data_IF_135120883990
#
_entry.id   IF_135120883990
#
_cell.length_a   1.000
_cell.length_b   1.000
_cell.length_c   1.000
_cell.angle_alpha   90.00
_cell.angle_beta   90.00
_cell.angle_gamma   90.00
#
_symmetry.space_group_name_H-M   'P 1'
#
loop_
_entity.id
_entity.type
_entity.pdbx_description
1 polymer ?
#
# COMPACT_ATOMS: atom_id res chain seq x y z
N UNK A 1 1.66 -9.32 -4.66
CA UNK A 1 0.99 -8.37 -5.06
C UNK A 1 0.12 -7.24 -4.23
N UNK A 2 -1.07 -7.83 -4.01
CA UNK A 2 -1.94 -7.36 -2.55
C UNK A 2 -2.47 -8.34 -1.77
N UNK A 3 -2.42 -7.70 -0.78
CA UNK A 3 -2.98 -8.72 0.65
C UNK A 3 -3.80 -9.63 -0.33
N UNK A 4 -4.07 -10.99 0.31
CA UNK A 4 -4.90 -12.27 -0.11
C UNK A 4 -4.56 -12.25 -1.64
N UNK A 5 -3.68 -12.30 -2.61
CA UNK A 5 -3.43 -12.50 -3.62
C UNK A 5 -2.71 -14.00 -3.69
N UNK A 6 -2.90 -14.85 -4.54
CA UNK A 6 -2.67 -16.18 -4.65
C UNK A 6 -1.95 -16.81 -5.91
N UNK A 7 -1.09 -17.55 -5.62
CA UNK A 7 -0.96 -19.04 -7.21
C UNK A 7 -1.76 -19.92 -7.09
N UNK A 8 -2.35 -20.46 -8.21
CA UNK A 8 -3.42 -21.55 -7.90
C UNK A 8 -2.82 -22.65 -8.45
N UNK A 9 -2.79 -23.87 -7.81
CA UNK A 9 -2.42 -25.18 -8.61
C UNK A 9 -3.42 -25.70 -8.14
N UNK A 10 -3.00 -26.71 -9.41
CA UNK A 10 -3.71 -27.95 -9.98
C UNK A 10 -3.59 -28.98 -10.21
N UNK A 11 -4.09 -30.16 -10.28
CA UNK A 11 -3.45 -31.45 -10.14
C UNK A 11 -4.44 -32.38 -10.90
N UNK A 12 -4.09 -32.69 -12.26
CA UNK A 12 -5.33 -33.29 -13.02
C UNK A 12 -4.61 -35.04 -13.34
N UNK A 13 -5.73 -35.70 -12.92
CA UNK A 13 -5.17 -37.56 -12.99
C UNK A 13 -5.65 -37.67 -14.05
N UNK A 14 -5.33 -38.18 -15.26
CA UNK A 14 -5.58 -38.94 -16.18
C UNK A 14 -5.29 -40.25 -16.69
N UNK A 15 -6.21 -41.62 -16.84
CA UNK A 15 -5.36 -42.40 -17.11
C UNK A 15 -4.22 -43.00 -16.47
N UNK A 16 -3.54 -42.65 -14.83
CA UNK A 16 -2.58 -42.54 -14.16
C UNK A 16 -1.37 -42.12 -14.29
N UNK A 17 -1.42 -40.99 -15.17
CA UNK A 17 -0.95 -39.73 -15.22
C UNK A 17 -1.20 -38.66 -14.61
N UNK A 18 -0.61 -37.74 -13.44
CA UNK A 18 -0.85 -36.74 -13.15
C UNK A 18 0.04 -35.94 -13.20
N UNK A 19 -0.48 -34.33 -13.47
CA UNK A 19 0.33 -33.58 -13.87
C UNK A 19 -0.02 -31.91 -13.27
N UNK A 20 0.89 -31.30 -13.24
CA UNK A 20 0.72 -30.14 -12.11
C UNK A 20 0.67 -29.14 -13.04
N UNK A 21 -0.43 -28.07 -13.18
CA UNK A 21 -0.31 -27.04 -13.70
C UNK A 21 -0.67 -26.06 -12.42
N UNK A 22 0.10 -24.54 -12.69
CA UNK A 22 -0.10 -23.53 -12.06
C UNK A 22 -0.28 -22.07 -12.55
N UNK A 23 -1.33 -21.63 -12.05
CA UNK A 23 -1.77 -19.77 -12.32
C UNK A 23 -0.79 -19.30 -11.37
N UNK A 24 -0.32 -17.97 -12.13
CA UNK A 24 0.20 -17.26 -11.06
C UNK A 24 -0.42 -16.21 -10.53
N UNK A 25 -1.21 -16.18 -11.36
CA UNK A 25 -1.93 -14.50 -10.90
C UNK A 25 -1.29 -13.49 -11.11
N UNK A 26 -1.77 -12.40 -10.64
CA UNK A 26 -0.59 -10.77 -10.30
C UNK A 26 0.60 -11.28 -9.09
N UNK A 27 1.95 -11.46 -9.68
CA UNK A 27 2.80 -12.06 -9.00
C UNK A 27 3.25 -11.00 -8.15
N UNK A 28 3.43 -9.82 -8.59
CA UNK A 28 3.89 -8.16 -7.86
C UNK A 28 5.24 -8.28 -8.06
N UNK A 29 5.69 -7.11 -6.40
CA UNK A 29 7.48 -7.51 -6.86
C UNK A 29 7.75 -7.78 -5.39
N UNK A 30 9.25 -7.92 -5.12
CA UNK A 30 9.63 -8.29 -3.66
C UNK A 30 9.70 -7.30 -2.82
N UNK A 31 10.48 -7.22 -1.18
CA UNK A 31 10.32 -6.23 -0.47
C UNK A 31 9.30 -5.20 -0.66
N UNK A 32 7.95 -5.39 -1.23
CA UNK A 32 7.04 -4.36 -0.90
C UNK A 32 6.75 -4.40 0.43
N UNK A 33 6.61 -3.28 1.02
CA UNK A 33 6.70 -2.74 2.62
C UNK A 33 4.68 -3.52 3.08
N UNK A 34 4.84 -3.97 4.25
CA UNK A 34 3.43 -4.82 4.80
C UNK A 34 3.74 -5.36 4.98
N UNK A 35 3.48 -6.50 3.40
CA UNK A 35 2.88 -7.76 3.31
C UNK A 35 4.62 -8.53 2.81
N UNK A 36 4.49 -9.84 2.98
CA UNK A 36 5.16 -10.79 2.89
C UNK A 36 5.36 -10.50 1.50
N UNK A 37 6.46 -11.44 0.91
CA UNK A 37 7.25 -11.47 -0.71
C UNK A 37 6.35 -12.88 -1.05
N UNK A 38 6.13 -12.68 -2.41
CA UNK A 38 5.79 -13.83 -3.14
C UNK A 38 5.73 -14.88 -2.98
N UNK A 39 5.76 -16.52 -2.29
CA UNK A 39 5.88 -17.82 -2.44
C UNK A 39 5.97 -18.06 -3.66
N UNK A 40 7.13 -18.58 -4.50
CA UNK A 40 7.11 -19.46 -5.48
C UNK A 40 7.27 -20.58 -5.64
N UNK A 41 5.83 -21.17 -6.70
CA UNK A 41 5.97 -22.65 -7.17
C UNK A 41 7.55 -23.00 -7.21
N UNK A 42 8.36 -24.05 -6.61
CA UNK A 42 8.99 -24.60 -7.43
C UNK A 42 9.46 -25.39 -8.70
N UNK A 43 7.82 -26.20 -8.99
CA UNK A 43 8.12 -27.24 -9.43
C UNK A 43 6.71 -27.02 -10.21
N UNK A 44 6.50 -27.19 -11.40
CA UNK A 44 5.04 -27.56 -12.31
C UNK A 44 5.30 -28.10 -13.66
N UNK A 45 4.41 -29.28 -14.19
CA UNK A 45 4.33 -29.22 -15.64
C UNK A 45 4.02 -28.23 -16.47
N UNK A 46 3.14 -27.43 -16.27
CA UNK A 46 2.58 -26.76 -16.83
C UNK A 46 2.43 -24.64 -15.87
N UNK A 47 2.93 -24.20 -17.07
CA UNK A 47 2.89 -22.69 -15.99
C UNK A 47 1.90 -21.69 -16.84
N UNK A 48 1.11 -20.80 -16.29
CA UNK A 48 0.36 -19.89 -16.84
C UNK A 48 0.74 -18.66 -15.80
N UNK A 49 1.10 -17.76 -16.23
CA UNK A 49 1.75 -16.19 -15.87
C UNK A 49 1.35 -15.24 -16.44
N UNK A 50 1.67 -14.71 -15.89
CA UNK A 50 0.94 -12.92 -16.39
C UNK A 50 2.53 -12.65 -16.98
N UNK A 51 2.45 -11.54 -17.47
CA UNK A 51 3.52 -10.88 -18.13
C UNK A 51 3.51 -9.66 -18.68
N UNK A 52 2.99 -8.86 -17.57
CA UNK A 52 3.00 -7.55 -17.88
C UNK A 52 3.97 -6.46 -17.86
N UNK A 53 5.14 -6.41 -17.27
CA UNK A 53 6.16 -5.80 -17.94
C UNK A 53 7.27 -7.14 -18.16
N UNK A 54 6.88 -8.20 -18.87
CA UNK A 54 7.67 -9.30 -19.51
C UNK A 54 8.67 -8.74 -20.61
N UNK A 55 8.96 -7.78 -21.20
CA UNK A 55 9.62 -6.90 -21.68
C UNK A 55 10.64 -5.98 -21.41
N UNK A 56 10.60 -5.65 -20.21
CA UNK A 56 11.55 -4.62 -19.30
C UNK A 56 11.80 -4.77 -17.97
N UNK A 57 12.84 -4.00 -17.64
CA UNK A 57 13.45 -4.39 -16.19
C UNK A 57 12.29 -2.92 -15.25
N UNK A 58 11.90 -3.16 -13.92
CA UNK A 58 11.92 -2.08 -13.22
C UNK A 58 13.16 -0.82 -12.98
N UNK A 59 13.23 -0.20 -13.07
CA UNK A 59 14.61 0.45 -12.39
C UNK A 59 14.81 0.08 -10.86
N UNK A 60 15.53 1.07 -10.59
CA UNK A 60 15.78 0.40 -8.71
C UNK A 60 15.35 1.65 -8.01
N UNK A 61 14.41 0.78 -6.88
CA UNK A 61 13.44 1.61 -6.26
C UNK A 61 14.01 2.65 -5.82
N UNK A 62 13.68 4.02 -6.06
CA UNK A 62 14.31 5.02 -4.85
C UNK A 62 14.14 4.74 -3.44
N UNK A 63 14.73 5.88 -2.56
CA UNK A 63 14.06 5.72 -1.02
C UNK A 63 12.72 6.43 -1.77
N UNK A 64 12.22 5.18 -0.64
CA UNK A 64 10.22 6.40 -0.98
C UNK A 64 9.80 7.21 -0.08
N UNK A 65 10.48 6.62 1.22
CA UNK A 65 10.14 7.62 2.50
C UNK A 65 10.64 9.31 2.25
N UNK A 66 12.52 9.51 1.87
CA UNK A 66 12.95 10.42 1.61
C UNK A 66 12.62 10.95 0.49
N UNK A 67 12.05 10.56 -0.62
CA UNK A 67 11.00 11.10 -1.42
C UNK A 67 10.07 11.85 -1.28
N UNK A 68 9.19 11.21 -0.90
CA UNK A 68 7.77 11.58 -0.16
C UNK A 68 7.65 12.71 0.59
N UNK A 69 8.85 12.54 2.03
CA UNK A 69 9.04 13.67 2.35
C UNK A 69 9.65 14.93 2.09
N UNK A 70 10.48 14.83 0.89
CA UNK A 70 10.42 15.75 -0.19
C UNK A 70 9.62 16.61 -0.69
N UNK A 71 8.62 15.78 -1.48
CA UNK A 71 7.15 16.30 -2.02
C UNK A 71 6.17 17.24 -1.22
N UNK A 72 6.11 15.96 0.04
CA UNK A 72 5.77 17.11 1.47
C UNK A 72 5.90 18.28 1.69
N UNK A 73 7.25 18.35 1.87
CA UNK A 73 7.92 19.24 2.55
C UNK A 73 7.76 20.76 1.44
N UNK A 74 8.30 20.26 -0.11
CA UNK A 74 7.83 21.36 -1.13
C UNK A 74 6.89 21.90 -1.17
N UNK A 75 5.78 20.64 -1.47
CA UNK A 75 4.71 21.32 -1.35
C UNK A 75 4.08 22.38 -0.30
N UNK A 76 3.94 22.04 1.05
CA UNK A 76 3.91 23.11 2.53
C UNK A 76 4.41 24.21 2.24
N UNK A 77 5.90 24.02 2.18
CA UNK A 77 6.72 25.36 2.04
C UNK A 77 5.80 26.70 0.49
N UNK A 78 5.44 25.82 0.02
CA UNK A 78 4.36 26.67 -0.82
C UNK A 78 3.18 27.14 -0.44
N UNK A 79 2.48 26.53 0.98
CA UNK A 79 1.52 26.97 0.88
C UNK A 79 0.39 25.98 0.83
N UNK A 80 0.74 24.96 -0.38
CA UNK A 80 -0.21 24.06 -0.91
C UNK A 80 -0.45 22.77 0.11
N UNK A 81 -1.51 21.60 -0.93
CA UNK A 81 -1.73 20.68 -0.07
C UNK A 81 -1.51 19.58 -1.36
N UNK A 82 -0.92 18.59 -0.73
CA UNK A 82 -0.55 17.43 -1.35
C UNK A 82 -1.34 16.46 -1.79
N UNK A 83 -1.76 15.95 -2.88
CA UNK A 83 -2.99 15.27 -3.21
C UNK A 83 -2.01 14.00 -4.09
N UNK A 84 -2.91 12.71 -3.51
CA UNK A 84 -2.53 11.76 -3.72
C UNK A 84 -3.50 10.64 -4.40
N UNK A 85 -3.31 10.77 -5.46
CA UNK A 85 -3.87 9.41 -6.17
C UNK A 85 -3.51 7.95 -5.93
N UNK A 86 -4.43 7.24 -5.54
CA UNK A 86 -4.26 6.05 -4.98
C UNK A 86 -4.63 5.37 -5.16
N UNK A 87 -4.60 3.23 -5.49
CA UNK A 87 -5.49 2.57 -5.38
C UNK A 87 -5.95 2.46 -4.11
N UNK A 88 -7.50 2.00 -3.51
CA UNK A 88 -8.02 1.64 -2.35
C UNK A 88 -7.44 0.85 -1.42
N UNK A 89 -7.08 -0.46 -2.45
CA UNK A 89 -6.32 -1.53 -2.10
C UNK A 89 -4.46 -1.58 -2.44
N UNK A 90 -4.05 -1.81 -1.83
CA UNK A 90 -2.32 -1.56 -1.88
C UNK A 90 -1.86 -0.54 -1.76
N UNK A 91 -1.68 0.86 -1.93
CA UNK A 91 -1.13 1.40 -2.79
C UNK A 91 -1.33 2.37 -1.13
N UNK A 92 -2.92 2.73 -1.20
CA UNK A 92 -3.05 3.43 -0.06
C UNK A 92 -2.82 3.42 1.15
N UNK A 93 -2.33 1.92 1.59
CA UNK A 93 -1.76 0.99 2.92
C UNK A 93 -0.46 1.67 2.79
N UNK A 94 0.31 1.38 1.90
CA UNK A 94 1.92 2.16 1.45
C UNK A 94 2.28 2.43 2.03
N UNK A 95 1.23 4.36 1.37
CA UNK A 95 1.37 5.65 1.50
C UNK A 95 1.49 5.97 2.90
N UNK A 96 0.10 4.97 3.53
CA UNK A 96 0.19 5.14 5.00
C UNK A 96 1.01 4.87 5.73
N UNK A 97 2.06 3.79 5.40
CA UNK A 97 2.90 3.17 5.91
C UNK A 97 4.42 4.26 5.89
N UNK A 98 4.39 4.65 4.62
CA UNK A 98 5.56 5.89 4.17
C UNK A 98 5.53 6.57 5.04
N UNK A 99 4.07 7.63 5.39
CA UNK A 99 3.81 8.80 6.22
C UNK A 99 4.13 8.83 7.69
N UNK A 100 3.34 7.41 8.00
CA UNK A 100 4.25 7.36 9.46
C UNK A 100 5.65 7.17 9.75
N UNK A 101 5.97 6.42 9.04
CA UNK A 101 7.69 7.10 9.11
C UNK A 101 8.09 7.93 9.01
N UNK A 102 7.62 8.92 8.12
CA UNK A 102 8.07 10.17 7.99
C UNK A 102 7.44 10.74 8.80
N UNK A 103 6.50 10.68 9.74
CA UNK A 103 6.43 11.65 10.90
C UNK A 103 7.37 11.64 11.81
N UNK A 104 6.96 9.99 12.09
CA UNK A 104 7.81 9.35 13.50
C UNK A 104 9.37 9.91 13.09
N UNK A 105 9.96 10.06 12.56
CA UNK A 105 11.36 10.60 12.08
C UNK A 105 11.54 12.32 11.52
N UNK A 106 10.52 12.09 11.80
CA UNK A 106 10.26 14.21 11.64
C UNK A 106 11.06 15.24 10.37
N UNK A 107 10.56 14.17 9.06
CA UNK A 107 11.30 14.19 7.95
C UNK A 107 11.05 15.38 7.56
N UNK A 108 9.77 16.18 7.34
CA UNK A 108 9.11 17.05 6.73
C UNK A 108 9.25 18.74 8.39
N UNK A 109 10.15 19.64 7.90
CA UNK A 109 10.17 20.50 9.24
C UNK A 109 8.94 21.67 8.81
N UNK A 110 9.18 22.08 10.09
CA UNK A 110 8.17 23.38 10.05
C UNK A 110 6.93 23.44 10.05
N UNK A 111 6.58 21.85 9.68
CA UNK A 111 4.88 22.02 9.86
C UNK A 111 4.74 20.53 10.54
N UNK A 112 5.43 20.48 11.72
CA UNK A 112 4.87 19.40 12.59
C UNK A 112 3.29 19.11 12.98
N UNK A 113 3.16 17.78 13.31
CA UNK A 113 1.91 17.91 13.51
C UNK A 113 0.85 17.57 12.23
N UNK A 114 1.58 17.75 10.76
CA UNK A 114 0.33 18.35 9.65
C UNK A 114 -0.66 16.92 9.70
N UNK A 115 -1.92 17.47 9.04
CA UNK A 115 -2.92 16.01 8.60
C UNK A 115 -2.69 15.47 7.40
N UNK A 116 -3.32 13.86 7.40
CA UNK A 116 -3.41 13.10 6.11
C UNK A 116 -4.77 12.91 6.24
N UNK A 117 -5.81 12.81 5.47
CA UNK A 117 -6.94 12.26 5.23
C UNK A 117 -6.49 11.49 4.21
N UNK A 118 -7.31 10.51 4.21
CA UNK A 118 -7.74 9.31 3.51
C UNK A 118 -9.30 10.02 3.20
N UNK A 119 -9.39 9.77 1.77
CA UNK A 119 -10.76 10.43 1.33
C UNK A 119 -11.11 9.21 0.09
N UNK A 120 -11.36 8.01 1.03
CA UNK A 120 -12.29 7.23 0.02
C UNK A 120 -12.90 6.06 0.94
N UNK A 121 -13.79 5.88 1.48
CA UNK A 121 -14.53 4.83 2.20
C UNK A 121 -14.08 3.58 1.52
N UNK A 122 -13.45 2.87 0.28
CA UNK A 122 -13.69 2.01 0.15
C UNK A 122 -12.05 1.48 0.78
N UNK A 123 -11.49 2.72 0.50
CA UNK A 123 -9.77 2.62 0.91
C UNK A 123 -9.38 2.21 2.53
N UNK A 124 -10.32 3.09 3.33
CA UNK A 124 -10.66 2.85 4.47
C UNK A 124 -10.64 1.49 4.82
N UNK A 125 -12.01 0.99 4.44
CA UNK A 125 -12.50 -0.45 4.89
C UNK A 125 -11.25 -1.32 4.39
N UNK A 126 -10.53 -1.28 3.36
CA UNK A 126 -9.16 -2.41 2.47
C UNK A 126 -8.42 -2.32 3.89
N UNK A 127 -8.18 -0.61 4.88
CA UNK A 127 -7.06 -0.31 5.59
C UNK A 127 -7.41 -1.49 7.30
N UNK A 128 -8.84 -1.13 7.15
CA UNK A 128 -9.45 -2.38 8.55
C UNK A 128 -8.89 -3.56 8.08
N UNK A 129 -9.51 -4.19 6.75
CA UNK A 129 -8.80 -5.65 6.35
C UNK A 129 -7.05 -5.80 6.70
N UNK A 130 -6.55 -5.21 6.10
CA UNK A 130 -5.21 -5.07 6.40
C UNK A 130 -4.53 -5.29 8.11
N UNK A 131 -5.54 -4.07 8.48
CA UNK A 131 -4.68 -4.47 9.86
C UNK A 131 -5.74 -5.83 10.90
N UNK A 132 -6.92 -6.12 10.28
CA UNK A 132 -7.52 -7.47 10.91
C UNK A 132 -6.43 -8.80 10.82
N UNK A 133 -5.77 -8.71 9.54
CA UNK A 133 -5.09 -10.21 9.20
C UNK A 133 -3.57 -9.56 9.37
N UNK A 134 -2.92 -8.88 10.11
CA UNK A 134 -1.46 -8.57 9.88
C UNK A 134 -0.83 -9.38 10.83
N UNK A 135 -1.55 -10.98 11.13
CA UNK A 135 -0.83 -12.20 11.76
C UNK A 135 -0.23 -13.01 10.64
N UNK A 136 -1.23 -13.15 9.71
CA UNK A 136 -1.47 -13.86 8.42
C UNK A 136 -0.30 -13.16 7.25
N UNK A 137 -0.35 -11.81 7.14
CA UNK A 137 0.36 -11.43 6.28
C UNK A 137 1.23 -10.10 6.10
N UNK A 138 1.34 -9.55 7.32
CA UNK A 138 2.58 -8.53 7.33
C UNK A 138 4.00 -9.01 7.24
N UNK A 139 4.83 -8.62 6.72
CA UNK A 139 5.99 -8.88 6.85
C UNK A 139 6.85 -8.92 8.08
N UNK A 140 7.93 -9.06 8.35
CA UNK A 140 8.90 -9.08 9.79
C UNK A 140 9.02 -7.62 10.22
N UNK A 141 9.16 -6.52 9.59
CA UNK A 141 8.86 -5.72 9.57
C UNK A 141 8.04 -4.66 9.53
N UNK A 142 6.75 -4.81 9.68
CA UNK A 142 5.46 -4.58 9.91
C UNK A 142 5.19 -5.12 11.17
N UNK A 143 5.58 -6.81 11.68
CA UNK A 143 4.94 -7.13 12.82
C UNK A 143 5.99 -7.02 13.58
N UNK A 144 6.90 -6.51 13.63
CA UNK A 144 8.20 -5.91 14.54
C UNK A 144 7.86 -4.68 15.21
N UNK A 145 7.17 -3.74 14.27
CA UNK A 145 5.80 -2.54 14.84
C UNK A 145 4.29 -3.25 15.61
N UNK A 146 4.12 -3.59 15.15
CA UNK A 146 3.00 -4.32 15.95
C UNK A 146 3.40 -5.08 17.17
N UNK A 147 4.67 -5.64 17.25
CA UNK A 147 4.70 -6.18 18.53
C UNK A 147 4.92 -5.37 19.58
N UNK A 148 5.85 -3.97 19.11
CA UNK A 148 5.76 -2.75 19.72
C UNK A 148 4.23 -2.07 20.27
N UNK A 149 3.49 -2.91 19.95
CA UNK A 149 2.42 -2.13 19.89
C UNK A 149 2.02 -0.80 18.88
N UNK A 150 2.46 -0.63 18.31
CA UNK A 150 2.26 0.43 17.20
C UNK A 150 1.94 -0.58 15.79
N UNK A 151 0.58 0.55 15.80
CA UNK A 151 -0.35 -0.09 14.32
C UNK A 151 0.72 0.83 13.05
N UNK A 152 1.09 -0.31 12.36
CA UNK A 152 2.07 0.56 10.85
C UNK A 152 0.85 1.51 10.55
N UNK A 153 0.12 1.30 10.35
CA UNK A 153 -0.96 1.88 9.10
C UNK A 153 -1.89 3.02 9.99
N UNK A 154 -1.63 3.47 11.06
CA UNK A 154 -2.13 4.52 12.12
C UNK A 154 -1.07 5.17 12.76
N UNK A 155 -1.19 6.78 12.49
CA UNK A 155 -0.70 7.46 13.17
C UNK A 155 -1.16 9.22 13.76
N UNK A 156 -0.70 9.78 14.68
CA UNK A 156 -1.39 11.03 14.92
C UNK A 156 -1.33 12.26 13.85
N UNK A 157 -2.83 12.55 13.84
CA UNK A 157 -2.87 13.39 12.66
C UNK A 157 -3.59 12.83 11.06
N UNK A 158 -3.95 11.43 11.52
CA UNK A 158 -4.42 10.79 10.68
C UNK A 158 -5.95 10.82 10.59
N UNK A 159 -6.63 11.48 9.84
CA UNK A 159 -8.00 11.88 9.90
C UNK A 159 -8.83 10.96 8.52
N UNK A 160 -9.96 10.05 8.67
CA UNK A 160 -10.69 9.01 8.09
C UNK A 160 -12.24 10.15 7.06
N UNK A 161 -12.27 10.21 6.19
CA UNK A 161 -13.61 10.80 5.27
C UNK A 161 -14.26 9.80 5.10
N UNK A 162 -15.20 9.48 5.98
CA UNK A 162 -16.07 8.56 5.73
C UNK A 162 -17.28 8.98 4.78
N UNK A 163 -18.28 9.76 4.81
CA UNK A 163 -18.73 10.77 4.09
C UNK A 163 -18.59 11.43 3.29
N UNK A 164 -20.13 11.98 2.52
CA UNK A 164 -19.47 13.04 1.83
C UNK A 164 -19.23 14.35 2.08
N UNK A 165 -20.15 14.70 3.61
CA UNK A 165 -19.71 15.67 4.40
C UNK A 165 -18.47 15.79 5.28
N UNK A 166 -17.97 14.06 5.33
CA UNK A 166 -16.51 14.25 6.17
C UNK A 166 -15.35 15.16 4.79
N UNK A 167 -15.90 14.24 3.53
CA UNK A 167 -14.38 14.39 2.42
C UNK A 167 -14.71 16.51 1.86
N UNK A 168 -15.87 17.04 1.79
CA UNK A 168 -16.85 18.29 1.86
C UNK A 168 -16.46 18.86 2.80
N UNK A 169 -15.88 18.88 4.27
CA UNK A 169 -15.25 19.48 5.14
C UNK A 169 -13.34 19.46 5.14
N UNK A 170 -12.87 18.65 4.10
CA UNK A 170 -11.41 18.89 3.78
C UNK A 170 -11.15 20.21 3.53
N UNK A 171 -12.27 20.80 2.64
CA UNK A 171 -11.88 21.94 1.86
C UNK A 171 -11.82 23.25 2.65
N UNK A 172 -12.44 23.12 3.83
CA UNK A 172 -12.66 24.31 4.56
C UNK A 172 -11.61 24.11 5.36
N UNK A 173 -10.62 23.10 5.83
CA UNK A 173 -9.50 23.20 6.28
C UNK A 173 -8.25 24.20 5.49
N UNK A 174 -8.02 24.67 6.14
CA UNK A 174 -6.80 26.42 5.28
C UNK A 174 -5.04 25.49 5.55
N UNK A 175 -5.26 24.93 6.48
CA UNK A 175 -3.52 24.56 6.82
C UNK A 175 -3.06 23.34 5.64
N UNK A 176 -1.82 23.35 5.24
CA UNK A 176 -1.14 22.42 4.48
C UNK A 176 -1.65 21.01 4.58
N UNK A 177 -1.82 20.25 4.27
CA UNK A 177 -2.18 18.65 4.28
C UNK A 177 -1.87 18.06 3.41
N UNK A 178 -1.47 16.30 3.35
CA UNK A 178 -1.85 15.33 2.32
C UNK A 178 -3.34 15.06 2.42
N UNK A 179 -3.88 14.47 1.03
CA UNK A 179 -5.19 13.97 1.36
C UNK A 179 -4.77 12.85 -0.09
N UNK A 180 -5.00 11.52 0.42
CA UNK A 180 -5.26 10.44 -0.38
C UNK A 180 -6.10 9.91 -0.56
N UNK A 181 -6.20 10.56 -2.26
CA UNK A 181 -7.59 10.01 -2.74
C UNK A 181 -7.78 8.61 -3.73
N UNK A 182 -8.61 7.78 -3.73
CA UNK A 182 -8.79 6.42 -4.36
C UNK A 182 -9.23 6.61 -5.16
N UNK A 183 -9.49 7.56 -5.94
CA UNK A 183 -9.88 7.14 -7.05
C UNK A 183 -8.93 6.54 -8.35
N UNK A 184 -7.98 6.73 -8.09
CA UNK A 184 -6.71 5.74 -8.93
C UNK A 184 -6.59 6.83 -10.23
N UNK A 185 -7.45 7.18 -11.07
CA UNK A 185 -7.75 7.63 -12.53
C UNK A 185 -7.94 8.98 -12.38
N UNK A 186 -8.11 9.98 -11.50
CA UNK A 186 -8.46 11.16 -11.53
C UNK A 186 -9.60 11.52 -11.81
N UNK A 187 -10.66 10.80 -11.39
CA UNK A 187 -11.91 10.99 -11.80
C UNK A 187 -12.79 11.50 -11.02
#
# INVERSE_FOLDING_TARGET
HLLGSSSIEIWLTENGVSKKIVFSGDIGNINQPIIHDPRYTTEADFVIMESTYGDRYHTVPPDYVAELAGQIQQTFDRGGNLVIPSFAVGRTQEMLYFIREIKERRLVHGHDGFKVYVDSPLAIEATRVFVENHLSCYDTAAMALVKQGINPLQFDGLELAVTPDDSMAINFDKSPKVIISASGMCE
#
